data_IF_531034496100
#
_entry.id   IF_531034496100
#
_cell.length_a   1.000
_cell.length_b   1.000
_cell.length_c   1.000
_cell.angle_alpha   90.00
_cell.angle_beta   90.00
_cell.angle_gamma   90.00
#
_symmetry.space_group_name_H-M   'P 1'
#
loop_
_entity.id
_entity.type
_entity.pdbx_description
1 polymer ?
#
# COMPACT_ATOMS: atom_id res chain seq x y z
N UNK A 1 -13.19 -10.52 -7.08
CA UNK A 1 -13.18 -10.03 -6.13
C UNK A 1 -11.63 -10.15 -6.37
N UNK A 2 -10.97 -9.55 -5.23
CA UNK A 2 -9.52 -9.09 -5.35
C UNK A 2 -8.51 -9.67 -5.06
N UNK A 3 -7.50 -9.52 -6.11
CA UNK A 3 -6.26 -10.11 -6.28
C UNK A 3 -5.30 -9.68 -5.75
N UNK A 4 -4.19 -10.37 -4.87
CA UNK A 4 -2.57 -10.06 -4.55
C UNK A 4 -1.33 -10.78 -5.27
N UNK A 5 -0.63 -9.75 -5.86
CA UNK A 5 0.20 -10.57 -6.97
C UNK A 5 1.65 -9.87 -6.51
N UNK A 6 2.41 -10.90 -6.16
CA UNK A 6 3.78 -10.71 -6.10
C UNK A 6 5.03 -10.97 -6.73
N UNK A 7 5.41 -9.99 -7.12
CA UNK A 7 6.56 -9.89 -8.07
C UNK A 7 7.39 -11.24 -7.64
N UNK A 8 8.84 -11.68 -8.23
CA UNK A 8 9.55 -12.88 -7.78
C UNK A 8 10.81 -11.64 -6.63
N UNK A 9 10.58 -10.86 -6.65
CA UNK A 9 11.52 -9.87 -5.51
C UNK A 9 10.93 -9.72 -4.69
N UNK A 10 9.52 -9.06 -4.35
CA UNK A 10 8.39 -9.36 -3.51
C UNK A 10 8.44 -10.48 -2.58
N UNK A 11 8.69 -11.86 -3.41
CA UNK A 11 8.29 -13.29 -2.92
C UNK A 11 9.12 -13.03 -1.77
N UNK A 12 10.84 -13.08 -2.76
CA UNK A 12 11.74 -13.67 -1.85
C UNK A 12 11.82 -12.13 -0.43
N UNK A 13 11.75 -11.09 -0.65
CA UNK A 13 11.70 -10.49 0.69
C UNK A 13 10.79 -10.46 1.66
N UNK A 14 9.59 -10.54 1.61
CA UNK A 14 8.49 -11.43 2.51
C UNK A 14 8.89 -12.27 3.12
N UNK A 15 9.53 -13.12 2.69
CA UNK A 15 10.05 -14.83 3.14
C UNK A 15 11.07 -14.06 3.59
N UNK A 16 12.15 -13.80 3.27
CA UNK A 16 13.82 -13.45 4.07
C UNK A 16 13.08 -12.43 5.45
N UNK A 17 12.10 -11.71 5.15
CA UNK A 17 11.91 -10.94 6.21
C UNK A 17 11.08 -11.19 7.25
N UNK A 18 9.92 -12.51 6.95
CA UNK A 18 9.33 -13.17 7.52
C UNK A 18 7.43 -12.32 7.66
N UNK A 19 7.63 -11.45 6.65
CA UNK A 19 6.41 -10.53 6.50
C UNK A 19 5.27 -11.35 6.28
N UNK A 20 4.10 -11.45 7.31
CA UNK A 20 2.74 -12.02 7.16
C UNK A 20 1.86 -10.79 7.10
N UNK A 21 1.97 -9.82 7.48
CA UNK A 21 0.83 -8.79 7.14
C UNK A 21 1.29 -7.37 7.14
N UNK A 22 0.11 -7.20 5.48
CA UNK A 22 0.84 -5.65 5.45
C UNK A 22 -0.12 -4.10 5.54
N UNK A 23 -0.32 -3.45 5.59
CA UNK A 23 -1.35 -2.67 5.31
C UNK A 23 -1.20 -1.36 3.90
N UNK A 24 -1.88 -1.56 3.18
CA UNK A 24 -1.74 -0.14 2.37
C UNK A 24 -2.66 1.24 3.00
N UNK A 25 -2.53 1.88 3.07
CA UNK A 25 -2.56 3.40 3.39
C UNK A 25 -2.50 4.63 2.79
N UNK A 26 -2.91 5.80 2.97
CA UNK A 26 -2.63 6.97 2.38
C UNK A 26 -1.78 7.53 2.63
N UNK A 27 -0.58 8.27 2.18
CA UNK A 27 -0.07 9.61 2.94
C UNK A 27 -0.54 10.52 2.31
N UNK A 28 -0.94 11.61 3.10
CA UNK A 28 -0.66 13.09 2.26
C UNK A 28 -0.18 14.14 2.30
N UNK A 29 0.68 14.87 1.55
CA UNK A 29 1.81 16.01 1.51
C UNK A 29 1.04 17.23 1.18
N UNK A 30 0.99 17.98 1.60
CA UNK A 30 0.40 19.50 1.06
C UNK A 30 1.79 20.33 0.85
N UNK A 31 1.84 21.19 -0.08
CA UNK A 31 2.67 21.88 -0.23
C UNK A 31 2.38 23.06 -0.87
N UNK A 32 3.00 24.26 -1.20
CA UNK A 32 1.98 25.54 -1.26
C UNK A 32 1.26 25.59 -2.59
N UNK A 33 1.63 24.64 -3.64
CA UNK A 33 0.96 24.50 -4.95
C UNK A 33 0.45 23.26 -5.14
N UNK A 34 0.27 22.27 -4.33
CA UNK A 34 0.75 20.52 -4.55
C UNK A 34 0.15 20.21 -3.67
N UNK A 35 -0.90 19.07 -3.64
CA UNK A 35 -1.61 18.14 -2.72
C UNK A 35 -1.39 16.83 -3.89
N UNK A 36 -0.59 16.29 -2.48
CA UNK A 36 -0.07 14.52 -3.24
C UNK A 36 -0.75 13.75 -2.12
N UNK A 37 -1.18 12.46 -2.96
CA UNK A 37 -1.71 11.30 -2.60
C UNK A 37 -0.85 10.05 -2.54
N UNK A 38 0.07 9.71 -1.81
CA UNK A 38 0.96 8.62 -2.04
C UNK A 38 0.30 7.59 -1.31
N UNK A 39 0.35 6.52 -2.13
CA UNK A 39 -0.31 5.34 -1.64
C UNK A 39 0.93 4.31 -0.48
N UNK A 40 1.00 3.88 0.63
CA UNK A 40 2.07 4.01 1.29
C UNK A 40 1.81 2.20 1.77
N UNK A 41 2.50 1.27 1.60
CA UNK A 41 2.57 -0.21 1.97
C UNK A 41 3.22 -0.06 3.53
N UNK A 42 2.75 -0.44 4.55
CA UNK A 42 3.43 -0.91 5.82
C UNK A 42 3.19 -1.78 6.25
N UNK A 43 4.29 -2.59 7.14
CA UNK A 43 4.16 -3.71 7.33
C UNK A 43 3.38 -3.93 9.15
N UNK A 44 2.50 -4.61 9.03
CA UNK A 44 2.07 -4.94 10.78
C UNK A 44 2.33 -5.69 11.62
N UNK A 45 3.02 -5.53 12.79
CA UNK A 45 3.67 -6.22 13.60
C UNK A 45 2.14 -7.15 14.13
N UNK A 46 2.15 -8.50 14.30
CA UNK A 46 1.27 -9.22 15.09
C UNK A 46 0.44 -9.05 16.49
N UNK A 47 1.12 -8.14 17.25
CA UNK A 47 0.59 -7.66 18.56
C UNK A 47 -0.21 -6.36 17.79
N UNK A 48 -0.16 -6.13 17.10
CA UNK A 48 -0.78 -4.88 16.80
C UNK A 48 -2.10 -4.91 15.04
N UNK A 49 -2.48 -6.71 15.31
CA UNK A 49 -3.42 -6.57 14.17
C UNK A 49 -4.61 -6.53 14.85
N UNK A 50 -4.98 -6.74 15.51
CA UNK A 50 -6.16 -6.20 16.32
C UNK A 50 -6.61 -4.87 16.09
N UNK A 51 -5.97 -3.94 15.36
CA UNK A 51 -6.39 -2.89 14.77
C UNK A 51 -6.54 -2.95 13.31
N UNK A 52 -6.62 -3.75 12.70
CA UNK A 52 -6.82 -3.99 11.36
C UNK A 52 -7.97 -5.00 11.22
N UNK A 53 -8.83 -5.48 12.08
CA UNK A 53 -9.78 -6.54 12.12
C UNK A 53 -10.40 -6.60 11.09
N UNK A 54 -11.30 -5.60 11.54
CA UNK A 54 -12.64 -4.97 10.43
C UNK A 54 -11.86 -3.91 9.03
N UNK A 55 -11.01 -3.85 8.80
CA UNK A 55 -10.38 -3.65 7.51
C UNK A 55 -10.98 -4.63 6.31
N UNK A 56 -11.04 -4.15 5.65
CA UNK A 56 -10.81 -4.61 3.70
C UNK A 56 -9.74 -5.17 3.74
N UNK A 57 -9.69 -6.63 3.65
CA UNK A 57 -8.50 -7.38 3.50
C UNK A 57 -8.35 -8.14 2.21
N UNK A 58 -7.20 -8.79 1.44
CA UNK A 58 -6.76 -9.28 0.23
C UNK A 58 -5.61 -10.54 0.59
N UNK A 59 -6.22 -11.57 0.50
CA UNK A 59 -4.83 -12.93 1.09
C UNK A 59 -4.28 -13.57 0.06
N UNK A 60 -3.06 -14.08 -0.28
CA UNK A 60 -2.84 -14.74 -1.62
C UNK A 60 -2.69 -16.60 -0.68
N UNK A 61 -2.88 -16.39 0.75
CA UNK A 61 -2.81 -17.71 1.70
C UNK A 61 -0.69 -17.12 2.47
N UNK A 62 0.16 -16.51 1.73
CA UNK A 62 1.47 -16.46 1.96
C UNK A 62 1.31 -14.82 2.79
N UNK A 63 0.94 -13.75 2.20
CA UNK A 63 0.73 -13.03 2.84
C UNK A 63 -0.77 -12.11 3.11
N UNK A 64 -1.15 -11.69 4.01
CA UNK A 64 -2.70 -10.53 4.36
C UNK A 64 -2.34 -9.30 3.93
N UNK A 65 -3.14 -8.72 3.15
CA UNK A 65 -3.00 -7.39 2.82
C UNK A 65 -4.46 -6.48 3.61
N UNK A 66 -3.98 -5.44 4.04
CA UNK A 66 -5.48 -4.91 4.96
C UNK A 66 -5.24 -3.49 3.98
N UNK A 67 -6.73 -2.36 4.11
CA UNK A 67 -6.58 -2.06 2.75
C UNK A 67 -7.34 -0.56 3.75
N UNK A 68 -6.85 0.51 3.88
CA UNK A 68 -7.12 1.39 4.79
C UNK A 68 -8.41 2.38 3.93
N UNK A 69 -9.37 3.33 4.86
CA UNK A 69 -10.47 3.68 4.73
C UNK A 69 -9.95 4.98 3.77
N UNK A 70 -9.05 5.66 4.20
CA UNK A 70 -8.21 6.83 3.56
C UNK A 70 -7.83 6.38 1.82
N UNK A 71 -6.66 5.22 1.71
CA UNK A 71 -6.73 4.53 0.19
C UNK A 71 -7.96 4.83 -0.45
N UNK A 72 -9.06 3.51 0.08
CA UNK A 72 -10.38 3.32 -0.78
C UNK A 72 -11.15 4.68 -0.96
N UNK A 73 -10.93 5.83 0.38
CA UNK A 73 -11.85 7.24 -0.40
C UNK A 73 -10.77 7.58 -1.64
N UNK A 74 -9.96 7.38 -1.89
CA UNK A 74 -8.97 8.37 -3.30
C UNK A 74 -8.78 7.72 -3.72
N UNK A 75 -8.46 6.19 -3.99
CA UNK A 75 -7.97 5.37 -5.46
C UNK A 75 -9.19 4.18 -5.58
N UNK A 76 -10.40 4.20 -4.88
CA UNK A 76 -11.53 3.36 -5.02
C UNK A 76 -10.59 1.78 -4.47
N UNK A 77 -11.74 1.02 -5.09
CA UNK A 77 -11.60 -0.34 -4.63
C UNK A 77 -10.86 -0.84 -5.51
N UNK A 78 -9.66 -1.67 -5.89
CA UNK A 78 -9.17 -2.05 -6.84
C UNK A 78 -9.21 -4.22 -7.03
N UNK A 79 -9.17 -4.22 -8.46
CA UNK A 79 -9.79 -5.75 -8.53
C UNK A 79 -8.29 -6.31 -8.33
N UNK A 80 -7.11 -5.68 -8.28
CA UNK A 80 -5.44 -6.17 -8.61
C UNK A 80 -5.08 -5.39 -7.89
N UNK A 81 -3.76 -6.04 -6.88
CA UNK A 81 -2.99 -5.25 -6.11
C UNK A 81 -1.54 -6.08 -5.95
N UNK A 82 -0.73 -5.40 -6.85
CA UNK A 82 0.28 -5.73 -7.40
C UNK A 82 1.80 -5.27 -6.31
N UNK A 83 2.23 -5.77 -5.34
CA UNK A 83 3.41 -5.70 -4.62
C UNK A 83 4.94 -6.13 -5.38
N UNK A 84 5.83 -4.84 -5.33
CA UNK A 84 7.10 -4.94 -5.64
C UNK A 84 7.97 -4.48 -4.90
N UNK A 85 9.05 -4.48 -4.67
CA UNK A 85 9.86 -4.13 -3.33
C UNK A 85 11.12 -2.93 -4.69
N UNK A 86 11.07 -1.90 -3.72
CA UNK A 86 11.54 -0.74 -4.40
C UNK A 86 12.72 0.13 -3.20
N UNK A 87 13.39 0.86 -2.92
CA UNK A 87 14.01 1.91 -2.31
C UNK A 87 15.67 1.25 -2.38
N UNK A 88 16.55 2.45 -2.73
CA UNK A 88 18.20 2.46 -2.90
C UNK A 88 18.75 1.61 -1.31
N UNK A 89 18.41 2.57 -0.35
CA UNK A 89 18.99 2.75 0.97
C UNK A 89 18.59 1.90 2.13
N UNK A 90 17.01 2.05 1.75
CA UNK A 90 15.91 0.82 2.90
C UNK A 90 15.12 0.44 1.82
N UNK A 91 14.98 -0.88 1.58
CA UNK A 91 14.21 -1.78 0.62
C UNK A 91 12.92 -1.61 1.23
N UNK A 92 11.48 -0.89 0.64
CA UNK A 92 10.54 -1.87 1.09
C UNK A 92 9.47 -2.12 -0.17
N UNK A 93 8.32 -2.75 0.80
CA UNK A 93 7.09 -2.84 0.02
C UNK A 93 6.65 -1.63 -0.76
N UNK A 94 6.13 -1.90 -2.10
CA UNK A 94 5.39 -0.51 -2.64
C UNK A 94 3.90 -1.24 -3.97
N UNK A 95 2.83 -1.08 -4.12
CA UNK A 95 2.15 -0.92 -5.07
C UNK A 95 2.57 -0.35 -6.00
N UNK A 96 3.09 -1.63 -7.39
CA UNK A 96 3.10 -0.57 -8.65
C UNK A 96 2.62 -0.63 -9.54
N UNK A 97 1.07 -1.09 -9.20
CA UNK A 97 0.34 -0.77 -10.32
C UNK A 97 -0.62 0.39 -9.77
N UNK A 98 -0.12 1.00 -8.81
CA UNK A 98 -1.25 2.38 -8.18
C UNK A 98 -0.22 3.23 -8.25
N UNK A 99 0.39 4.53 -9.05
CA UNK A 99 0.51 5.65 -8.89
C UNK A 99 0.05 7.23 -8.15
N UNK A 100 0.98 7.66 -7.50
CA UNK A 100 0.68 8.88 -6.43
C UNK A 100 -0.78 9.90 -7.62
N UNK A 101 -1.43 10.20 -7.24
CA UNK A 101 -2.36 11.17 -7.22
C UNK A 101 -1.37 12.76 -6.72
N UNK A 102 -1.52 13.57 -7.79
CA UNK A 102 -0.77 15.14 -7.43
C UNK A 102 -2.44 15.62 -8.03
N UNK A 103 -2.69 16.81 -7.44
CA UNK A 103 -3.29 18.32 -8.05
C UNK A 103 -2.47 19.45 -7.62
N UNK A 104 -2.55 20.19 -8.83
CA UNK A 104 -1.73 21.45 -8.96
C UNK A 104 -3.03 22.34 -8.37
N UNK A 105 -2.25 23.18 -7.26
CA UNK A 105 -3.66 23.47 -6.20
C UNK A 105 -3.40 24.98 -6.86
N UNK A 106 -2.79 25.49 -7.66
CA UNK A 106 -2.88 26.99 -7.73
C UNK A 106 -2.94 27.09 -9.14
N UNK A 107 -3.06 26.26 -10.16
CA UNK A 107 -3.50 26.35 -11.57
C UNK A 107 -5.29 25.44 -11.47
N UNK A 108 -5.68 24.78 -10.12
CA UNK A 108 -6.59 24.23 -10.65
C UNK A 108 -7.89 25.45 -10.22
N UNK A 109 -8.82 25.33 -11.64
CA UNK A 109 -10.01 26.50 -11.53
C UNK A 109 -11.02 25.26 -11.86
#
# INVERSE_FOLDING_TARGET
MSILLLSKNSKKFIEKKNIKNIIIDLDYIEENCAQIYDPRVRTIKDRDLYKFENLPRVSNGELTLYISKPFITKFGRLDEFQLDVGGMIKKGLFLSNVEPIIIDTCNSK
#
